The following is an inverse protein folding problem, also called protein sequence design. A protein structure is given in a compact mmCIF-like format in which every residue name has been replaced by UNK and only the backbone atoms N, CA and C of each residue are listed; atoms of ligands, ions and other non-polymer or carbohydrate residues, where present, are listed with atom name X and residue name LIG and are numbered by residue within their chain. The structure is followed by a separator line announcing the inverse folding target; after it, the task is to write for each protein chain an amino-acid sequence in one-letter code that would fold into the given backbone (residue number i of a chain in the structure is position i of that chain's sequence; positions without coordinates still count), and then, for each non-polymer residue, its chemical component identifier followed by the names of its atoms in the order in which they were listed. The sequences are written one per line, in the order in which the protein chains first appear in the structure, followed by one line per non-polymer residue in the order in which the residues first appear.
data_IF_376563990720
#
_entry.id   IF_376563990720
#
_cell.length_a   1.000
_cell.length_b   1.000
_cell.length_c   1.000
_cell.angle_alpha   90.00
_cell.angle_beta   90.00
_cell.angle_gamma   90.00
#
_symmetry.space_group_name_H-M   'P 1'
#
loop_
_entity.id
_entity.type
_entity.pdbx_description
1 polymer ?
#
# COMPACT_ATOMS: atom_id res chain seq x y z
N UNK A 1 8.91 -1.28 15.30
CA UNK A 1 9.18 0.19 16.51
C UNK A 1 7.86 1.11 15.30
N UNK A 2 6.30 1.02 15.67
CA UNK A 2 6.01 1.98 14.59
C UNK A 2 6.45 3.41 14.42
N UNK A 3 6.66 4.37 13.10
CA UNK A 3 7.44 5.32 13.36
C UNK A 3 6.38 6.25 13.34
N UNK A 4 6.22 7.16 14.70
CA UNK A 4 5.14 8.64 14.85
C UNK A 4 5.72 9.33 13.64
N UNK A 5 4.92 9.82 12.47
CA UNK A 5 5.30 10.98 11.76
C UNK A 5 4.46 11.92 12.38
N UNK A 6 4.95 13.47 12.71
CA UNK A 6 4.33 14.48 13.11
C UNK A 6 4.48 15.46 12.49
N UNK A 7 3.15 15.39 11.33
CA UNK A 7 2.74 16.36 10.26
C UNK A 7 2.50 17.83 11.17
N UNK A 8 3.19 18.98 10.53
CA UNK A 8 3.24 20.43 11.30
C UNK A 8 2.38 21.56 10.75
N UNK A 9 1.96 20.83 9.72
CA UNK A 9 1.09 21.66 8.95
C UNK A 9 -0.34 21.61 8.93
N UNK A 10 -1.23 22.49 8.88
CA UNK A 10 -2.86 22.54 9.21
C UNK A 10 -3.52 21.87 8.03
N UNK A 11 -3.45 20.68 7.57
CA UNK A 11 -4.03 20.27 6.36
C UNK A 11 -5.46 19.81 6.71
N UNK A 12 -6.32 20.03 5.69
CA UNK A 12 -7.53 19.28 5.61
C UNK A 12 -7.40 17.87 6.05
N UNK A 13 -7.54 17.07 6.97
CA UNK A 13 -7.75 16.05 7.51
C UNK A 13 -8.55 14.89 6.74
N UNK A 14 -8.48 14.09 6.25
CA UNK A 14 -9.72 13.38 5.54
C UNK A 14 -10.15 12.07 7.05
N UNK A 15 -10.84 12.48 7.70
CA UNK A 15 -11.10 11.41 8.47
C UNK A 15 -12.00 10.28 7.62
N UNK A 16 -11.69 8.92 7.95
CA UNK A 16 -12.55 7.92 7.31
C UNK A 16 -13.40 7.39 8.73
N UNK A 17 -14.43 6.53 8.26
CA UNK A 17 -15.06 5.51 9.99
C UNK A 17 -14.81 4.33 8.89
N UNK A 18 -14.26 3.80 10.03
CA UNK A 18 -14.11 2.32 9.65
C UNK A 18 -14.21 0.93 10.30
N UNK A 19 -14.91 -0.02 9.79
CA UNK A 19 -14.74 -1.17 10.49
C UNK A 19 -13.57 -2.22 10.95
N UNK A 20 -13.37 -2.28 11.98
CA UNK A 20 -12.08 -3.46 12.22
C UNK A 20 -12.32 -3.97 13.17
N UNK A 21 -11.87 -5.71 12.91
CA UNK A 21 -12.19 -7.06 13.44
C UNK A 21 -10.93 -6.67 14.66
N UNK A 22 -11.96 -7.07 16.26
CA UNK A 22 -10.90 -6.76 17.43
C UNK A 22 -10.93 -8.28 17.98
N UNK A 23 -9.63 -8.96 17.64
CA UNK A 23 -9.68 -10.22 18.53
C UNK A 23 -9.60 -9.98 19.97
N UNK A 24 -10.71 -10.57 21.25
CA UNK A 24 -10.59 -10.39 22.16
C UNK A 24 -10.30 -11.72 22.82
N UNK A 25 -10.58 -12.96 22.62
CA UNK A 25 -9.74 -14.13 23.26
C UNK A 25 -9.64 -15.36 21.71
N UNK A 26 -8.02 -16.15 22.06
CA UNK A 26 -7.83 -16.82 20.91
C UNK A 26 -7.41 -18.19 22.00
N UNK A 27 -7.98 -19.49 21.84
CA UNK A 27 -8.01 -20.31 22.36
C UNK A 27 -7.92 -21.83 21.60
N UNK A 28 -7.34 -22.72 21.74
CA UNK A 28 -7.44 -24.26 20.90
C UNK A 28 -8.07 -25.03 22.01
N UNK A 29 -9.34 -25.79 20.98
CA UNK A 29 -10.15 -26.59 22.14
C UNK A 29 -9.88 -28.32 21.56
N UNK A 30 -10.74 -28.78 22.12
CA UNK A 30 -10.43 -30.20 22.23
C UNK A 30 -11.74 -30.89 22.68
N UNK A 31 -12.49 -31.55 21.40
CA UNK A 31 -14.51 -31.54 21.69
C UNK A 31 -13.69 -33.26 21.52
N UNK A 32 -14.29 -34.43 22.91
CA UNK A 32 -14.33 -35.72 22.20
C UNK A 32 -15.49 -36.06 22.42
N UNK A 33 -15.89 -36.82 21.01
CA UNK A 33 -16.89 -37.47 21.10
C UNK A 33 -17.14 -39.34 21.13
N UNK A 34 -17.68 -39.86 22.11
CA UNK A 34 -17.11 -41.33 22.12
C UNK A 34 -18.55 -41.75 21.78
N UNK A 35 -18.41 -42.71 21.19
CA UNK A 35 -19.71 -43.80 20.35
C UNK A 35 -19.57 -45.34 20.40
N UNK A 36 -20.21 -45.91 20.58
CA UNK A 36 -20.37 -47.63 20.27
C UNK A 36 -21.63 -47.81 19.33
N UNK A 37 -21.05 -48.43 18.31
CA UNK A 37 -22.42 -49.02 16.80
C UNK A 37 -21.89 -50.43 16.96
N UNK A 38 -23.21 -50.90 16.60
CA UNK A 38 -22.92 -52.32 16.23
C UNK A 38 -23.42 -51.84 14.75
N UNK A 39 -22.28 -52.71 14.35
CA UNK A 39 -22.63 -53.31 12.44
C UNK A 39 -23.47 -53.67 11.97
N UNK A 40 -23.87 -53.65 10.87
CA UNK A 40 -25.14 -54.26 10.27
C UNK A 40 -24.92 -55.96 10.18
N UNK A 41 -23.76 -55.94 9.84
CA UNK A 41 -23.14 -57.77 9.31
C UNK A 41 -21.81 -58.07 10.04
N UNK A 42 -21.39 -58.84 10.53
CA UNK A 42 -19.92 -59.44 10.99
C UNK A 42 -18.96 -58.96 10.29
N UNK A 43 -18.49 -57.99 11.10
CA UNK A 43 -17.15 -57.00 10.30
C UNK A 43 -15.82 -58.16 10.16
N UNK A 44 -14.87 -59.01 9.51
CA UNK A 44 -13.39 -58.85 9.95
C UNK A 44 -12.50 -58.05 10.29
N UNK A 45 -12.61 -56.55 9.72
CA UNK A 45 -11.97 -56.14 10.30
C UNK A 45 -12.53 -54.58 9.70
N UNK A 46 -12.34 -53.21 10.59
CA UNK A 46 -12.14 -52.05 10.16
C UNK A 46 -11.08 -51.60 9.31
N UNK A 47 -11.45 -50.68 7.78
CA UNK A 47 -10.92 -50.58 6.75
C UNK A 47 -10.01 -49.18 7.98
N UNK A 48 -11.41 -48.12 7.51
CA UNK A 48 -10.87 -46.58 8.31
C UNK A 48 -12.08 -46.19 8.33
N UNK A 49 -12.46 -44.81 8.30
CA UNK A 49 -13.72 -44.02 8.92
C UNK A 49 -13.23 -42.53 8.71
N UNK A 50 -14.03 -42.36 7.41
CA UNK A 50 -13.90 -40.85 6.91
C UNK A 50 -15.41 -40.35 7.68
N UNK A 51 -14.71 -38.99 8.21
CA UNK A 51 -15.62 -37.97 9.24
C UNK A 51 -14.93 -36.75 8.25
N UNK A 52 -16.33 -36.09 8.52
CA UNK A 52 -16.71 -34.85 8.32
C UNK A 52 -17.61 -33.78 9.22
N UNK A 53 -17.41 -32.79 9.57
CA UNK A 53 -18.59 -31.83 10.25
C UNK A 53 -19.30 -30.95 9.74
N UNK A 54 -19.94 -31.66 9.95
CA UNK A 54 -22.04 -30.68 9.45
C UNK A 54 -22.53 -29.53 10.56
N UNK A 55 -23.29 -28.90 10.10
CA UNK A 55 -23.89 -27.48 10.86
C UNK A 55 -23.43 -27.10 12.40
N UNK A 56 -21.80 -26.78 11.63
CA UNK A 56 -21.06 -26.99 13.11
C UNK A 56 -21.05 -25.04 13.20
N UNK A 57 -21.18 -24.81 14.32
CA UNK A 57 -21.64 -23.14 14.56
C UNK A 57 -21.27 -23.14 15.91
N UNK A 58 -20.91 -21.86 15.97
CA UNK A 58 -20.32 -20.76 17.06
C UNK A 58 -20.71 -20.00 17.70
N UNK A 59 -20.81 -19.72 18.88
CA UNK A 59 -21.63 -18.81 19.75
C UNK A 59 -20.95 -17.84 20.97
N UNK A 60 -21.00 -17.20 21.32
CA UNK A 60 -20.57 -15.90 22.55
C UNK A 60 -21.39 -15.98 23.86
N UNK A 61 -20.88 -16.65 24.91
CA UNK A 61 -22.20 -16.68 26.16
C UNK A 61 -21.54 -15.72 26.71
N UNK A 62 -22.19 -14.13 26.74
CA UNK A 62 -22.19 -13.10 27.60
C UNK A 62 -22.56 -13.14 29.23
N UNK A 63 -21.82 -12.66 30.09
CA UNK A 63 -22.28 -12.59 31.35
C UNK A 63 -22.16 -10.81 31.56
N UNK A 64 -23.15 -10.48 32.58
CA UNK A 64 -23.36 -9.31 32.99
C UNK A 64 -22.41 -9.20 34.43
N UNK A 65 -20.86 -8.02 34.12
CA UNK A 65 -20.27 -8.13 35.45
C UNK A 65 -20.18 -6.61 35.45
N UNK A 66 -20.06 -6.26 37.01
CA UNK A 66 -19.66 -4.88 37.28
C UNK A 66 -18.39 -4.00 36.81
N UNK A 67 -19.09 -2.99 36.21
CA UNK A 67 -18.09 -2.12 35.14
C UNK A 67 -16.39 -1.37 35.85
N UNK A 68 -16.54 -1.16 37.24
CA UNK A 68 -15.57 -0.74 37.94
C UNK A 68 -14.22 -2.33 37.79
N UNK A 69 -14.60 -3.62 37.60
CA UNK A 69 -13.53 -4.44 37.19
C UNK A 69 -12.67 -4.25 36.18
N UNK A 70 -13.31 -3.52 35.44
CA UNK A 70 -12.71 -3.61 34.29
C UNK A 70 -11.98 -2.04 34.06
N UNK A 71 -11.92 -0.85 34.44
CA UNK A 71 -11.61 0.26 34.47
C UNK A 71 -9.92 0.29 34.44
N UNK A 72 -9.21 -0.65 35.35
CA UNK A 72 -7.74 -0.32 35.11
C UNK A 72 -6.81 -1.57 34.22
N UNK A 73 -8.26 -2.40 33.38
CA UNK A 73 -7.47 -3.00 32.00
C UNK A 73 -7.49 -1.99 31.11
N UNK A 74 -8.83 -1.15 30.82
CA UNK A 74 -9.48 -0.62 30.05
C UNK A 74 -8.35 0.81 29.89
N UNK A 75 -7.37 1.16 29.22
CA UNK A 75 -6.96 2.47 29.18
C UNK A 75 -8.24 3.93 29.45
N UNK A 76 -8.32 4.62 30.10
CA UNK A 76 -9.54 5.20 30.17
C UNK A 76 -10.28 6.38 29.03
N UNK A 77 -9.17 6.72 28.18
CA UNK A 77 -8.97 7.62 27.45
C UNK A 77 -10.17 7.25 26.02
N UNK A 78 -11.44 7.99 26.50
CA UNK A 78 -11.93 7.76 24.49
C UNK A 78 -13.02 6.36 24.54
N UNK A 79 -12.88 5.25 25.69
CA UNK A 79 -14.15 4.56 25.52
C UNK A 79 -15.32 4.93 25.15
N UNK A 80 -15.51 6.19 26.14
CA UNK A 80 -17.34 6.23 26.08
C UNK A 80 -17.83 6.50 24.23
N UNK A 81 -16.89 6.97 23.73
CA UNK A 81 -17.23 7.67 22.32
C UNK A 81 -17.07 6.30 21.45
N UNK A 82 -16.61 5.33 21.92
CA UNK A 82 -16.82 4.01 21.46
C UNK A 82 -18.13 2.78 21.84
N UNK A 83 -18.51 3.93 22.77
CA UNK A 83 -19.91 3.30 23.43
C UNK A 83 -19.95 2.15 24.42
N UNK A 84 -18.71 2.33 25.26
CA UNK A 84 -18.22 1.77 26.80
C UNK A 84 -18.74 2.92 27.70
N UNK A 85 -19.72 2.06 28.55
CA UNK A 85 -19.93 3.22 29.68
C UNK A 85 -19.99 2.65 30.99
N UNK A 86 -18.59 3.27 31.48
CA UNK A 86 -18.17 2.59 33.29
C UNK A 86 -19.85 2.85 33.94
N UNK A 87 -20.46 3.76 33.92
CA UNK A 87 -21.02 4.04 34.59
C UNK A 87 -22.89 3.46 34.69
N UNK A 88 -22.73 3.04 33.55
CA UNK A 88 -23.76 1.58 33.71
C UNK A 88 -23.71 0.39 34.11
N UNK A 89 -24.08 0.49 35.45
CA UNK A 89 -23.59 -0.46 36.62
C UNK A 89 -23.25 -2.01 35.97
N UNK A 90 -23.11 -2.39 34.98
CA UNK A 90 -23.68 -4.25 34.33
C UNK A 90 -22.96 -3.72 32.71
N UNK A 91 -21.66 -4.10 32.56
CA UNK A 91 -20.53 -4.01 31.45
C UNK A 91 -21.04 -5.65 30.80
N UNK A 92 -21.39 -6.10 29.52
CA UNK A 92 -21.31 -7.26 28.83
C UNK A 92 -19.86 -8.01 28.70
N UNK A 93 -19.63 -9.17 29.17
CA UNK A 93 -18.36 -9.73 28.97
C UNK A 93 -18.54 -11.49 28.44
N UNK A 94 -18.11 -11.44 27.38
CA UNK A 94 -18.09 -12.88 26.57
C UNK A 94 -17.01 -13.77 27.82
N UNK A 95 -17.28 -14.48 28.34
CA UNK A 95 -16.85 -15.72 29.10
C UNK A 95 -16.66 -17.46 28.94
N UNK A 96 -18.09 -17.65 28.00
CA UNK A 96 -18.50 -18.77 27.33
C UNK A 96 -18.29 -19.02 25.53
N UNK A 97 -18.40 -19.58 24.97
CA UNK A 97 -18.05 -20.15 23.37
C UNK A 97 -19.17 -20.99 23.79
N UNK A 98 -20.48 -21.33 23.28
CA UNK A 98 -21.03 -22.77 22.90
C UNK A 98 -20.62 -23.32 21.83
N UNK A 99 -20.24 -24.46 21.44
CA UNK A 99 -19.89 -25.10 19.96
C UNK A 99 -21.64 -26.03 20.00
N UNK A 100 -21.57 -26.10 19.09
CA UNK A 100 -22.31 -27.40 18.56
C UNK A 100 -22.39 -27.83 16.98
N UNK A 101 -22.54 -28.84 16.51
CA UNK A 101 -23.04 -29.63 14.80
C UNK A 101 -22.59 -31.08 15.46
N UNK A 102 -22.68 -31.78 14.12
CA UNK A 102 -22.76 -32.94 13.26
C UNK A 102 -21.66 -33.42 12.90
N UNK A 103 -21.18 -34.56 13.63
CA UNK A 103 -20.02 -35.15 13.40
C UNK A 103 -20.40 -36.53 12.41
N UNK A 104 -20.65 -36.32 11.17
CA UNK A 104 -21.15 -37.23 10.14
C UNK A 104 -19.54 -38.51 9.52
N UNK A 105 -19.75 -39.25 9.61
CA UNK A 105 -18.90 -40.14 9.94
C UNK A 105 -19.71 -41.56 8.50
N UNK A 106 -18.52 -41.67 8.48
CA UNK A 106 -18.62 -43.23 7.16
C UNK A 106 -17.78 -44.23 7.59
N UNK A 107 -18.41 -45.21 8.14
CA UNK A 107 -17.04 -46.41 8.05
C UNK A 107 -17.15 -47.59 7.19
N UNK A 108 -15.98 -47.66 6.96
CA UNK A 108 -15.51 -48.73 5.86
C UNK A 108 -15.20 -50.14 6.59
N UNK A 109 -15.79 -51.14 5.87
CA UNK A 109 -15.19 -52.39 6.66
C UNK A 109 -15.24 -53.64 5.67
N UNK A 110 -14.79 -54.42 6.56
CA UNK A 110 -14.50 -55.99 5.26
C UNK A 110 -15.64 -56.99 6.10
N UNK A 111 -16.48 -57.54 5.16
CA UNK A 111 -17.28 -58.61 5.86
C UNK A 111 -16.71 -60.09 6.38
N UNK A 112 -17.14 -60.93 6.42
CA UNK A 112 -17.12 -62.70 6.63
C UNK A 112 -16.60 -62.94 5.20
N UNK A 113 -17.35 -62.64 3.64
CA UNK A 113 -17.36 -62.54 2.67
C UNK A 113 -16.27 -61.96 1.51
N UNK A 114 -15.71 -61.50 2.59
CA UNK A 114 -14.40 -60.28 1.73
C UNK A 114 -14.97 -59.18 0.83
N UNK A 115 -16.19 -58.71 1.27
CA UNK A 115 -16.57 -57.89 0.65
C UNK A 115 -16.28 -56.10 1.79
N UNK A 116 -15.95 -54.82 0.82
CA UNK A 116 -15.80 -53.91 1.22
C UNK A 116 -17.12 -53.46 1.31
N UNK A 117 -17.43 -53.09 2.68
CA UNK A 117 -19.53 -52.38 3.24
C UNK A 117 -18.52 -51.02 3.88
N UNK A 118 -20.05 -50.43 3.87
CA UNK A 118 -19.55 -48.60 4.24
C UNK A 118 -21.34 -48.60 5.10
N UNK A 119 -20.77 -47.91 6.22
CA UNK A 119 -22.12 -47.47 6.72
C UNK A 119 -21.90 -46.35 7.65
N UNK A 120 -23.25 -45.63 7.29
CA UNK A 120 -23.07 -43.82 7.71
C UNK A 120 -23.93 -43.75 9.17
N UNK A 121 -22.83 -42.86 9.48
CA UNK A 121 -23.70 -42.15 11.22
C UNK A 121 -23.24 -40.65 11.25
N UNK A 122 -24.23 -40.69 11.77
CA UNK A 122 -24.36 -38.69 12.49
C UNK A 122 -24.23 -39.16 13.88
N UNK A 123 -23.38 -38.13 14.53
CA UNK A 123 -23.32 -37.88 16.25
C UNK A 123 -23.73 -36.37 15.94
N UNK A 124 -24.61 -35.90 16.61
CA UNK A 124 -24.31 -34.78 16.97
C UNK A 124 -23.52 -34.30 18.32
N UNK A 125 -23.27 -33.01 18.31
CA UNK A 125 -22.27 -32.98 19.65
C UNK A 125 -22.65 -31.03 19.96
N UNK A 126 -22.56 -31.35 21.49
CA UNK A 126 -22.72 -29.71 22.12
C UNK A 126 -21.45 -29.74 23.26
N UNK A 127 -20.68 -28.67 23.00
CA UNK A 127 -20.25 -28.30 24.08
C UNK A 127 -19.96 -26.75 24.59
N UNK A 128 -19.48 -26.55 25.94
CA UNK A 128 -19.07 -25.14 26.06
C UNK A 128 -17.60 -24.80 26.62
N UNK A 129 -17.21 -24.10 25.60
CA UNK A 129 -15.52 -23.55 26.13
C UNK A 129 -15.94 -22.40 26.85
N UNK A 130 -15.16 -22.60 28.69
CA UNK A 130 -14.70 -21.51 29.19
C UNK A 130 -13.47 -20.25 28.96
N UNK A 131 -13.55 -19.42 28.47
CA UNK A 131 -12.49 -18.44 28.14
C UNK A 131 -11.54 -18.21 29.74
N UNK A 132 -10.03 -18.79 29.50
CA UNK A 132 -9.88 -18.02 30.53
C UNK A 132 -9.64 -17.27 31.32
N UNK A 133 -10.12 -15.92 30.64
CA UNK A 133 -10.15 -14.51 31.54
C UNK A 133 -11.62 -14.15 30.28
N UNK A 134 -12.26 -13.77 30.75
CA UNK A 134 -13.70 -13.11 30.25
C UNK A 134 -13.57 -12.19 30.21
N UNK A 135 -13.83 -11.42 28.85
CA UNK A 135 -13.57 -10.25 27.87
C UNK A 135 -14.47 -9.33 28.09
N UNK A 136 -14.17 -7.92 28.17
CA UNK A 136 -15.67 -7.22 27.75
C UNK A 136 -15.83 -6.39 26.32
N UNK A 137 -17.28 -6.55 26.51
CA UNK A 137 -17.49 -6.16 24.91
C UNK A 137 -18.35 -4.86 25.32
N UNK A 138 -18.34 -4.32 24.12
CA UNK A 138 -19.12 -2.98 23.65
C UNK A 138 -20.56 -3.29 23.47
N UNK A 139 -20.71 -4.00 22.31
CA UNK A 139 -22.14 -4.26 21.45
C UNK A 139 -21.86 -5.74 21.62
N UNK A 140 -22.95 -6.23 21.97
CA UNK A 140 -22.86 -8.12 21.78
C UNK A 140 -23.53 -8.21 20.66
N UNK A 141 -23.86 -7.61 19.97
CA UNK A 141 -24.18 -7.52 18.44
C UNK A 141 -23.39 -7.81 17.10
N UNK A 142 -22.24 -7.10 17.60
CA UNK A 142 -21.25 -7.25 16.88
C UNK A 142 -19.91 -8.12 17.69
N UNK A 143 -20.13 -8.93 18.24
CA UNK A 143 -19.02 -9.93 18.88
C UNK A 143 -19.70 -11.72 18.42
N UNK A 144 -18.53 -12.07 17.33
CA UNK A 144 -18.68 -13.21 16.64
C UNK A 144 -17.80 -13.95 16.59
N UNK A 145 -17.81 -15.46 16.57
CA UNK A 145 -17.00 -16.72 16.79
C UNK A 145 -15.91 -16.91 15.64
N UNK A 146 -14.43 -16.73 15.47
CA UNK A 146 -14.30 -17.57 14.22
C UNK A 146 -13.19 -18.56 14.45
N UNK A 147 -13.97 -19.63 13.66
CA UNK A 147 -13.22 -20.96 13.81
C UNK A 147 -12.03 -20.82 12.49
N UNK A 148 -11.43 -21.15 13.28
CA UNK A 148 -9.95 -21.39 12.47
C UNK A 148 -9.26 -23.23 12.77
N UNK A 149 -8.73 -23.58 11.46
CA UNK A 149 -7.96 -25.12 11.62
C UNK A 149 -9.20 -26.18 12.26
N UNK A 150 -9.81 -26.96 11.29
CA UNK A 150 -10.46 -27.53 11.63
C UNK A 150 -9.54 -29.60 11.48
N UNK A 151 -9.21 -30.20 13.12
CA UNK A 151 -8.79 -31.42 12.58
C UNK A 151 -9.58 -32.48 13.33
N UNK A 152 -9.90 -33.78 12.68
CA UNK A 152 -10.21 -34.50 13.29
C UNK A 152 -9.32 -35.60 12.97
N UNK A 153 -9.63 -36.60 14.46
CA UNK A 153 -8.56 -37.37 14.61
C UNK A 153 -9.55 -39.02 14.93
N UNK A 154 -9.58 -39.61 14.37
CA UNK A 154 -11.14 -40.96 14.41
C UNK A 154 -9.93 -42.37 15.44
N UNK A 155 -10.20 -42.72 16.26
CA UNK A 155 -9.80 -43.61 17.01
C UNK A 155 -10.80 -45.00 16.70
N UNK A 156 -10.69 -46.23 16.85
CA UNK A 156 -11.49 -46.95 16.34
C UNK A 156 -10.89 -48.45 16.61
N UNK A 157 -11.76 -49.51 17.79
CA UNK A 157 -11.83 -50.79 17.83
C UNK A 157 -13.15 -51.82 18.02
N UNK A 158 -12.37 -52.42 17.31
CA UNK A 158 -13.83 -53.82 16.55
C UNK A 158 -13.80 -54.68 18.20
N UNK A 159 -14.96 -54.71 18.84
CA UNK A 159 -15.41 -55.91 19.85
C UNK A 159 -15.96 -56.87 18.97
N UNK A 160 -16.15 -58.01 19.16
CA UNK A 160 -16.51 -59.14 18.82
C UNK A 160 -16.84 -59.58 17.43
N UNK A 161 -16.40 -58.15 16.35
CA UNK A 161 -16.96 -58.75 14.71
C UNK A 161 -18.21 -58.28 14.58
N UNK A 162 -18.51 -57.32 15.38
CA UNK A 162 -19.72 -56.22 14.96
C UNK A 162 -19.79 -55.31 15.95
N UNK A 163 -19.52 -55.00 17.20
CA UNK A 163 -19.09 -53.74 18.41
C UNK A 163 -18.46 -52.92 17.95
N UNK A 164 -18.15 -51.74 17.03
CA UNK A 164 -17.51 -50.98 16.49
C UNK A 164 -17.65 -49.62 17.90
N UNK A 165 -16.24 -49.81 18.84
CA UNK A 165 -15.89 -48.32 20.24
C UNK A 165 -15.58 -47.43 19.37
N UNK A 166 -15.71 -46.38 19.02
CA UNK A 166 -14.79 -44.92 18.23
C UNK A 166 -15.05 -44.35 18.83
N UNK A 167 -13.90 -43.36 19.33
CA UNK A 167 -13.31 -42.10 19.70
C UNK A 167 -13.14 -41.06 18.78
N UNK A 168 -14.05 -40.29 18.52
CA UNK A 168 -13.37 -38.82 17.26
C UNK A 168 -13.08 -37.17 18.31
N UNK A 169 -11.82 -37.75 18.17
CA UNK A 169 -11.20 -36.13 18.64
C UNK A 169 -11.03 -35.20 17.62
N UNK A 170 -12.00 -33.89 17.72
CA UNK A 170 -11.99 -32.63 17.02
C UNK A 170 -11.38 -32.00 17.68
N UNK A 171 -9.96 -30.64 17.11
CA UNK A 171 -9.17 -29.82 17.18
C UNK A 171 -9.61 -28.56 16.52
N UNK A 172 -10.36 -27.46 17.46
CA UNK A 172 -10.38 -26.32 16.86
C UNK A 172 -9.80 -25.17 17.02
N UNK A 173 -9.32 -24.10 16.64
CA UNK A 173 -8.86 -22.86 16.94
C UNK A 173 -10.10 -21.91 17.00
N UNK A 174 -10.45 -21.66 18.03
CA UNK A 174 -11.40 -20.45 18.07
C UNK A 174 -10.59 -19.02 18.51
N UNK A 175 -11.35 -18.04 17.83
CA UNK A 175 -11.41 -16.96 18.04
C UNK A 175 -12.48 -15.68 18.39
N UNK A 176 -12.63 -15.24 19.33
CA UNK A 176 -13.61 -14.27 19.55
C UNK A 176 -13.13 -12.99 19.21
N UNK A 177 -14.24 -12.40 18.13
CA UNK A 177 -13.87 -11.19 17.73
C UNK A 177 -15.13 -9.79 17.63
N UNK A 178 -14.64 -9.18 17.97
CA UNK A 178 -15.99 -7.36 18.38
C UNK A 178 -15.39 -7.06 16.88
N UNK A 179 -16.63 -6.54 16.03
CA UNK A 179 -16.25 -5.66 14.87
C UNK A 179 -16.37 -4.38 15.98
N UNK A 180 -15.57 -3.37 15.77
CA UNK A 180 -15.27 -2.00 16.26
C UNK A 180 -15.00 -1.35 15.08
N UNK A 181 -16.11 -0.02 15.46
CA UNK A 181 -15.93 1.30 14.05
C UNK A 181 -14.69 2.47 14.74
N UNK A 182 -14.02 2.74 14.25
CA UNK A 182 -12.95 3.20 14.35
C UNK A 182 -12.61 4.84 13.25
N UNK A 183 -12.35 5.68 13.46
CA UNK A 183 -12.19 6.92 12.79
C UNK A 183 -10.41 6.68 12.37
N UNK A 184 -10.03 6.84 11.55
CA UNK A 184 -8.43 6.87 11.00
C UNK A 184 -8.43 7.65 9.94
N UNK A 185 -7.29 8.41 9.54
CA UNK A 185 -7.17 9.71 9.13
C UNK A 185 -6.46 8.85 7.77
N UNK A 186 -6.97 8.80 6.85
CA UNK A 186 -6.58 8.35 5.35
C UNK A 186 -5.91 9.52 4.61
N UNK A 187 -4.76 9.24 4.04
CA UNK A 187 -3.97 9.76 3.01
C UNK A 187 -5.01 10.11 1.58
N UNK A 188 -4.73 11.21 1.31
CA UNK A 188 -5.61 11.19 -0.38
C UNK A 188 -4.77 10.02 -0.98
N UNK A 189 -5.70 9.25 -1.75
CA UNK A 189 -4.68 8.23 -2.78
C UNK A 189 -3.65 8.74 -3.72
N UNK A 190 -2.60 8.17 -3.86
CA UNK A 190 -1.56 9.08 -4.80
C UNK A 190 -2.49 8.74 -5.85
N UNK A 191 -2.40 9.77 -6.81
CA UNK A 191 -3.35 9.81 -8.11
C UNK A 191 -1.90 9.44 -8.89
N UNK A 192 -2.14 7.75 -9.62
CA UNK A 192 -1.39 7.07 -9.87
C UNK A 192 -0.52 7.83 -11.22
N UNK A 193 -1.11 8.98 -11.87
CA UNK A 193 -0.48 9.78 -12.86
C UNK A 193 0.51 10.69 -12.07
N UNK A 194 0.12 11.29 -11.04
CA UNK A 194 1.39 12.25 -10.37
C UNK A 194 2.58 11.37 -9.53
N UNK A 195 3.22 10.61 -9.83
CA UNK A 195 3.94 9.84 -9.34
C UNK A 195 5.07 10.72 -8.56
N UNK A 196 4.90 11.24 -6.96
CA UNK A 196 6.10 12.19 -6.38
C UNK A 196 7.71 11.00 -6.96
N UNK A 197 9.23 11.99 -6.81
CA UNK A 197 10.08 10.86 -7.23
C UNK A 197 10.47 10.18 -8.04
N UNK A 198 9.72 10.41 -9.31
CA UNK A 198 9.72 9.83 -10.52
C UNK A 198 10.42 11.48 -11.78
N UNK A 199 11.60 10.95 -12.30
CA UNK A 199 12.26 11.98 -12.53
C UNK A 199 11.53 11.51 -14.64
N UNK A 200 10.78 12.65 -15.21
CA UNK A 200 9.60 12.98 -16.51
C UNK A 200 10.71 12.66 -17.36
N UNK A 201 11.88 13.42 -17.11
CA UNK A 201 13.30 13.24 -18.17
C UNK A 201 14.09 12.26 -18.37
N UNK A 202 14.18 11.85 -19.18
CA UNK A 202 15.01 10.88 -19.98
C UNK A 202 16.64 11.11 -19.74
N UNK A 203 17.26 10.29 -19.04
CA UNK A 203 18.91 10.54 -19.00
C UNK A 203 19.28 12.29 -18.64
N UNK A 204 18.10 12.55 -17.36
CA UNK A 204 18.59 13.75 -17.35
C UNK A 204 20.21 14.21 -16.43
N UNK A 205 20.80 12.93 -16.11
CA UNK A 205 22.43 12.53 -15.72
C UNK A 205 23.24 12.70 -16.96
N UNK A 206 22.96 12.95 -17.80
CA UNK A 206 23.16 13.03 -19.23
C UNK A 206 24.75 11.70 -19.23
N UNK A 207 24.53 10.87 -19.30
CA UNK A 207 25.31 9.57 -19.45
C UNK A 207 25.24 8.67 -20.71
N UNK A 208 24.30 9.21 -21.02
CA UNK A 208 23.96 8.68 -22.62
C UNK A 208 24.27 9.39 -23.96
N UNK A 209 25.58 9.03 -24.83
CA UNK A 209 25.88 9.84 -25.61
C UNK A 209 26.31 9.24 -27.33
N UNK A 210 25.80 9.54 -28.40
CA UNK A 210 25.98 8.81 -29.18
C UNK A 210 27.37 9.48 -30.36
N UNK A 211 28.21 10.70 -29.63
CA UNK A 211 28.95 11.47 -29.61
C UNK A 211 28.92 12.46 -28.66
N UNK A 212 30.65 12.89 -29.03
CA UNK A 212 30.67 14.17 -27.60
C UNK A 212 30.03 15.29 -28.16
N UNK A 213 29.39 15.39 -28.84
CA UNK A 213 28.33 16.30 -29.28
C UNK A 213 26.99 16.04 -29.64
N UNK A 214 26.55 14.62 -29.28
CA UNK A 214 25.31 14.23 -29.62
C UNK A 214 24.74 12.93 -28.35
N UNK A 215 23.66 14.10 -27.45
CA UNK A 215 23.37 12.99 -26.24
C UNK A 215 22.10 12.39 -27.34
N UNK A 216 22.17 11.17 -26.31
CA UNK A 216 20.80 9.75 -26.90
C UNK A 216 19.55 10.85 -26.93
N UNK A 217 19.07 10.95 -25.82
CA UNK A 217 17.66 11.29 -25.41
C UNK A 217 17.32 13.30 -25.91
N UNK A 218 18.23 14.03 -26.13
CA UNK A 218 18.24 15.33 -26.20
C UNK A 218 18.70 15.75 -26.87
N UNK A 219 17.89 16.92 -27.93
CA UNK A 219 18.04 17.89 -28.49
C UNK A 219 19.12 18.73 -28.48
N UNK A 220 20.50 18.71 -29.38
CA UNK A 220 21.55 19.84 -28.53
C UNK A 220 21.74 20.37 -29.86
N UNK A 221 22.66 21.77 -29.97
CA UNK A 221 23.03 22.71 -30.56
C UNK A 221 24.32 23.63 -29.52
N UNK A 222 25.30 23.37 -30.07
CA UNK A 222 26.69 24.32 -29.25
C UNK A 222 26.75 23.61 -27.55
N UNK A 223 26.97 22.36 -28.02
CA UNK A 223 26.95 21.55 -26.67
C UNK A 223 28.02 20.30 -26.87
N UNK A 224 28.23 20.22 -25.87
CA UNK A 224 29.81 19.24 -25.90
C UNK A 224 29.41 18.16 -24.41
N UNK A 225 29.99 17.35 -24.47
CA UNK A 225 29.85 16.21 -23.48
C UNK A 225 31.15 16.84 -22.61
N UNK A 226 30.96 16.88 -21.22
CA UNK A 226 32.05 17.50 -20.19
C UNK A 226 31.94 16.70 -19.06
N UNK A 227 32.42 15.85 -18.66
CA UNK A 227 32.80 15.19 -17.23
C UNK A 227 31.45 14.75 -16.78
N UNK A 228 30.90 13.69 -17.64
CA UNK A 228 29.70 13.21 -18.10
C UNK A 228 28.24 13.97 -17.41
N UNK A 229 28.54 15.16 -17.88
CA UNK A 229 27.60 16.29 -17.91
C UNK A 229 27.51 17.09 -19.21
N UNK A 230 26.55 18.15 -19.13
CA UNK A 230 26.62 18.54 -21.02
C UNK A 230 27.15 20.15 -20.39
N UNK A 231 27.74 20.46 -21.55
CA UNK A 231 28.76 21.98 -21.51
C UNK A 231 27.68 23.03 -22.64
N UNK A 232 27.42 23.32 -22.31
CA UNK A 232 26.60 24.95 -23.20
C UNK A 232 27.32 25.58 -23.50
N UNK A 233 27.66 26.01 -24.52
CA UNK A 233 28.50 27.15 -25.41
C UNK A 233 30.20 26.45 -25.91
N UNK A 234 30.11 25.56 -26.03
CA UNK A 234 31.48 25.16 -26.74
C UNK A 234 32.22 26.06 -27.52
N UNK A 235 31.12 26.83 -28.31
CA UNK A 235 31.48 28.07 -29.04
C UNK A 235 30.94 29.18 -28.08
N UNK A 236 31.71 29.66 -27.24
CA UNK A 236 31.47 30.74 -26.05
C UNK A 236 30.75 32.33 -26.20
N UNK A 237 31.13 32.16 -27.92
CA UNK A 237 30.20 33.34 -28.54
C UNK A 237 28.83 33.08 -29.47
N UNK A 238 28.87 32.01 -29.20
CA UNK A 238 27.66 31.42 -29.76
C UNK A 238 26.51 31.02 -29.11
N UNK A 239 25.07 31.10 -29.01
CA UNK A 239 23.87 30.67 -28.81
C UNK A 239 24.02 28.94 -28.73
N UNK A 240 24.03 28.13 -27.37
CA UNK A 240 23.71 27.08 -27.14
C UNK A 240 22.44 26.64 -26.98
N UNK A 241 21.71 25.50 -27.38
CA UNK A 241 20.49 24.74 -26.77
C UNK A 241 20.44 23.30 -26.70
N UNK A 242 19.65 22.90 -25.42
CA UNK A 242 19.89 21.59 -24.88
C UNK A 242 18.62 21.51 -24.58
N UNK A 243 17.34 20.70 -25.12
CA UNK A 243 16.21 20.13 -25.13
C UNK A 243 16.16 18.98 -25.31
N UNK A 244 14.44 18.87 -24.29
CA UNK A 244 13.64 17.04 -24.83
C UNK A 244 12.41 17.18 -24.61
N UNK A 245 11.65 16.76 -25.44
CA UNK A 245 10.36 16.03 -24.93
C UNK A 245 9.65 15.01 -24.26
N UNK A 246 9.16 15.57 -23.35
CA UNK A 246 8.40 14.73 -22.66
C UNK A 246 7.09 14.34 -23.34
N UNK A 247 7.54 12.83 -23.58
CA UNK A 247 6.15 12.57 -24.42
C UNK A 247 5.02 12.08 -24.32
N UNK A 248 3.88 11.34 -24.54
CA UNK A 248 3.03 10.95 -24.49
C UNK A 248 3.10 8.96 -23.83
N UNK A 249 4.52 8.86 -23.91
CA UNK A 249 4.74 7.54 -23.32
C UNK A 249 4.98 7.58 -21.97
N UNK A 250 4.84 6.52 -21.09
CA UNK A 250 4.55 6.37 -20.07
C UNK A 250 5.88 6.71 -18.88
N UNK A 251 6.64 7.73 -18.02
CA UNK A 251 5.54 8.51 -17.48
C UNK A 251 5.17 9.71 -18.15
N UNK A 252 4.03 10.29 -18.34
CA UNK A 252 3.70 11.17 -19.28
C UNK A 252 3.58 12.62 -18.41
N UNK A 253 2.75 13.69 -18.85
CA UNK A 253 2.62 15.08 -17.98
C UNK A 253 0.81 14.85 -17.99
N UNK A 254 0.36 15.56 -16.69
CA UNK A 254 -1.03 15.27 -16.57
C UNK A 254 -1.27 16.68 -16.29
N UNK A 255 -2.45 16.31 -16.82
CA UNK A 255 -3.15 17.98 -17.24
C UNK A 255 -3.37 18.58 -15.42
N UNK A 256 -3.52 19.45 -15.23
CA UNK A 256 -3.56 20.18 -14.37
C UNK A 256 -2.23 20.06 -12.87
N UNK A 257 -1.26 19.33 -13.49
CA UNK A 257 0.25 18.88 -13.05
C UNK A 257 0.12 20.30 -12.25
N UNK A 258 1.36 20.41 -11.16
CA UNK A 258 2.14 20.73 -10.97
C UNK A 258 3.66 20.42 -10.87
N UNK A 259 4.66 20.86 -11.47
CA UNK A 259 5.53 20.71 -11.75
C UNK A 259 7.00 21.33 -11.37
N UNK A 260 7.90 20.43 -10.74
CA UNK A 260 8.98 20.99 -10.45
C UNK A 260 10.40 20.62 -11.50
N UNK A 261 10.49 21.63 -11.81
CA UNK A 261 12.27 21.41 -12.91
C UNK A 261 13.53 21.87 -12.24
N UNK A 262 14.07 20.76 -11.58
CA UNK A 262 15.22 21.27 -11.51
C UNK A 262 16.32 20.69 -12.09
N UNK A 263 17.81 21.54 -11.82
CA UNK A 263 18.94 21.09 -12.72
C UNK A 263 20.11 21.22 -11.75
N UNK A 264 21.44 20.75 -12.07
CA UNK A 264 22.82 21.14 -11.21
C UNK A 264 23.01 22.34 -12.38
N UNK A 265 23.59 23.50 -11.84
CA UNK A 265 24.46 24.09 -13.19
C UNK A 265 25.69 24.86 -12.47
N UNK A 266 26.70 24.79 -13.07
CA UNK A 266 28.52 25.32 -12.68
C UNK A 266 28.80 25.85 -13.82
N UNK A 267 29.67 27.46 -14.11
CA UNK A 267 30.43 27.85 -14.93
C UNK A 267 31.69 27.04 -14.81
N UNK A 268 32.24 27.51 -16.09
CA UNK A 268 33.38 27.03 -16.85
C UNK A 268 33.72 28.24 -16.81
N UNK A 269 34.59 29.21 -16.21
CA UNK A 269 34.97 29.99 -16.59
C UNK A 269 36.76 29.72 -17.35
N UNK A 270 36.74 31.17 -18.37
CA UNK A 270 37.73 30.93 -19.55
C UNK A 270 38.16 29.74 -20.19
N UNK A 271 36.61 29.14 -20.58
CA UNK A 271 36.61 27.95 -21.33
C UNK A 271 37.40 28.02 -22.83
N UNK A 272 36.84 29.41 -23.28
CA UNK A 272 38.16 29.92 -24.28
C UNK A 272 38.53 31.46 -23.99
N UNK A 273 39.84 31.27 -24.61
CA UNK A 273 40.21 33.07 -24.36
C UNK A 273 39.89 33.73 -25.34
N UNK A 274 39.66 34.98 -25.04
CA UNK A 274 39.17 36.00 -25.66
C UNK A 274 39.84 37.22 -25.26
N UNK A 275 40.93 37.82 -26.30
CA UNK A 275 41.06 38.89 -26.00
C UNK A 275 40.07 40.53 -25.46
N UNK A 276 40.42 40.19 -24.39
CA UNK A 276 39.31 41.31 -22.92
C UNK A 276 37.82 40.67 -22.99
N UNK A 277 37.47 39.40 -23.26
CA UNK A 277 36.63 38.87 -22.91
C UNK A 277 36.73 38.31 -21.43
N UNK A 278 34.90 38.33 -20.87
CA UNK A 278 34.71 37.86 -19.81
C UNK A 278 33.76 37.11 -19.86
N UNK A 279 33.39 36.68 -18.25
CA UNK A 279 31.96 36.03 -18.29
C UNK A 279 30.96 36.37 -18.40
N UNK A 280 29.91 36.36 -19.61
CA UNK A 280 28.90 37.16 -19.91
C UNK A 280 28.06 36.43 -20.88
N UNK A 281 26.80 35.72 -20.25
CA UNK A 281 25.98 35.26 -20.68
C UNK A 281 24.83 35.00 -19.93
N UNK A 282 23.76 34.60 -20.37
CA UNK A 282 22.50 34.25 -19.83
C UNK A 282 22.24 32.59 -20.02
N UNK A 283 22.00 32.07 -18.98
CA UNK A 283 21.56 30.70 -18.77
C UNK A 283 19.51 30.66 -18.61
N UNK A 284 19.18 30.28 -19.71
CA UNK A 284 17.50 29.95 -19.42
C UNK A 284 17.11 28.64 -19.17
N UNK A 285 16.41 28.44 -18.46
CA UNK A 285 15.33 27.04 -18.17
C UNK A 285 13.75 27.40 -18.24
N UNK A 286 13.59 26.93 -19.52
CA UNK A 286 12.19 27.00 -19.93
C UNK A 286 11.38 25.66 -20.27
N UNK A 287 9.82 25.28 -19.45
CA UNK A 287 9.12 24.20 -19.14
C UNK A 287 7.82 24.76 -19.73
N UNK A 288 7.59 24.34 -20.88
CA UNK A 288 6.65 24.60 -22.20
C UNK A 288 5.54 23.40 -22.41
N UNK A 289 3.97 23.66 -21.99
CA UNK A 289 3.40 22.76 -22.16
C UNK A 289 2.71 23.03 -23.72
N UNK A 290 2.09 21.82 -24.04
CA UNK A 290 1.61 21.57 -25.58
C UNK A 290 0.51 21.02 -25.60
N UNK A 291 -0.37 21.10 -26.16
CA UNK A 291 -1.80 20.72 -26.27
C UNK A 291 -1.58 19.30 -27.33
N UNK A 292 -2.39 18.35 -27.42
CA UNK A 292 -2.28 16.90 -28.32
C UNK A 292 -2.30 17.23 -30.13
N UNK A 293 -2.35 18.46 -29.78
CA UNK A 293 -1.63 18.89 -31.86
C UNK A 293 -0.54 19.03 -31.83
N UNK A 294 0.31 19.48 -30.71
CA UNK A 294 1.37 20.33 -30.63
C UNK A 294 1.82 21.77 -30.57
N UNK A 295 0.20 21.98 -30.68
CA UNK A 295 0.15 23.88 -30.41
C UNK A 295 0.79 24.04 -29.07
N UNK A 296 1.47 25.10 -28.71
CA UNK A 296 2.23 25.61 -28.01
C UNK A 296 0.68 26.22 -27.11
N UNK A 297 0.48 25.93 -25.43
CA UNK A 297 -0.29 26.20 -24.86
C UNK A 297 0.17 27.56 -23.58
N UNK A 298 1.15 27.40 -23.15
CA UNK A 298 1.57 28.18 -21.88
C UNK A 298 3.59 27.57 -22.06
N UNK A 299 4.35 28.62 -21.49
CA UNK A 299 5.53 28.16 -20.85
C UNK A 299 5.54 28.95 -19.39
N UNK A 300 6.69 28.46 -18.84
CA UNK A 300 7.38 28.78 -17.52
C UNK A 300 8.82 28.93 -17.64
N UNK A 301 9.54 30.13 -17.62
CA UNK A 301 10.92 30.70 -17.61
C UNK A 301 11.59 31.15 -16.69
N UNK A 302 12.74 30.87 -16.21
CA UNK A 302 13.31 31.65 -15.59
C UNK A 302 14.87 31.67 -15.95
N UNK A 303 15.31 32.39 -15.85
CA UNK A 303 17.11 32.99 -16.12
C UNK A 303 18.14 33.65 -14.90
N UNK A 304 19.36 32.87 -15.23
CA UNK A 304 20.44 33.11 -14.49
C UNK A 304 21.78 33.97 -15.57
N UNK A 305 22.11 34.77 -14.89
CA UNK A 305 23.02 35.59 -15.63
C UNK A 305 24.58 34.91 -14.68
N UNK A 306 25.49 34.91 -15.51
CA UNK A 306 27.40 34.55 -14.92
C UNK A 306 26.72 34.68 -13.87
N UNK A 307 27.25 35.70 -12.92
CA UNK A 307 27.40 36.45 -11.98
C UNK A 307 26.82 35.20 -10.53
N UNK A 308 25.46 34.50 -11.25
CA UNK A 308 24.27 33.96 -10.17
C UNK A 308 25.01 32.49 -10.54
N UNK A 309 25.37 31.99 -11.30
CA UNK A 309 26.17 30.58 -11.59
C UNK A 309 27.51 30.33 -10.81
N UNK A 310 27.73 29.61 -9.85
CA UNK A 310 29.20 29.51 -8.90
C UNK A 310 30.31 28.90 -10.29
N UNK A 311 31.14 29.22 -9.84
CA UNK A 311 32.37 29.09 -10.39
C UNK A 311 32.82 27.72 -9.81
N UNK A 312 33.20 26.42 -10.55
CA UNK A 312 34.01 25.62 -10.64
C UNK A 312 33.11 24.22 -9.16
N UNK A 313 32.15 24.86 -9.17
CA UNK A 313 30.88 24.04 -8.36
C UNK A 313 29.61 24.02 -8.68
N UNK A 314 29.04 23.04 -8.49
CA UNK A 314 27.75 22.84 -8.95
C UNK A 314 26.53 23.50 -7.74
N UNK A 315 25.65 23.74 -8.26
CA UNK A 315 24.62 24.47 -7.61
C UNK A 315 22.96 24.42 -8.33
N UNK A 316 21.92 23.57 -7.38
CA UNK A 316 20.94 23.87 -7.77
C UNK A 316 19.95 24.74 -8.31
N UNK A 317 19.33 24.87 -9.52
CA UNK A 317 18.48 25.78 -9.31
C UNK A 317 16.93 24.88 -10.02
N UNK A 318 16.18 25.77 -9.82
CA UNK A 318 15.00 25.23 -9.89
C UNK A 318 13.62 25.77 -10.83
N UNK A 319 13.09 25.52 -11.41
CA UNK A 319 11.51 26.36 -11.70
C UNK A 319 10.19 25.68 -11.77
N UNK A 320 9.59 26.39 -11.21
CA UNK A 320 8.08 25.58 -10.71
C UNK A 320 7.36 25.55 -11.79
N UNK A 321 5.90 24.83 -12.42
CA UNK A 321 5.19 25.48 -13.42
C UNK A 321 3.64 24.70 -13.17
N UNK A 322 3.22 24.98 -13.93
CA UNK A 322 1.25 24.49 -13.58
C UNK A 322 1.02 24.17 -14.91
N UNK A 323 0.54 22.72 -15.01
CA UNK A 323 0.17 22.13 -16.49
C UNK A 323 -1.21 22.93 -16.60
N UNK A 324 -1.66 23.76 -17.91
CA UNK A 324 -3.23 23.66 -18.27
C UNK A 324 -3.89 22.63 -18.28
N UNK A 325 -5.49 22.38 -18.12
CA UNK A 325 -6.06 21.28 -18.50
C UNK A 325 -5.81 20.71 -20.08
N UNK A 326 -5.74 21.19 -20.79
CA UNK A 326 -5.20 20.66 -21.73
C UNK A 326 -4.03 20.31 -22.44
N UNK A 327 -3.22 20.38 -21.36
CA UNK A 327 -1.17 20.29 -21.70
C UNK A 327 -1.27 18.64 -21.95
N UNK A 328 -0.93 17.98 -23.06
CA UNK A 328 -0.55 16.57 -22.97
C UNK A 328 0.81 16.25 -23.22
N UNK A 329 1.77 17.53 -23.54
CA UNK A 329 3.43 16.94 -23.84
C UNK A 329 4.02 17.96 -23.27
N UNK A 330 5.44 18.18 -22.93
CA UNK A 330 5.94 19.09 -22.64
C UNK A 330 6.90 19.62 -23.04
N UNK A 331 7.67 19.81 -22.96
CA UNK A 331 9.25 20.26 -23.82
C UNK A 331 10.12 21.46 -22.48
N UNK A 332 11.28 20.57 -22.14
CA UNK A 332 12.21 21.30 -21.04
C UNK A 332 13.25 21.59 -21.94
N UNK A 333 13.62 23.07 -21.96
CA UNK A 333 14.61 23.38 -22.84
C UNK A 333 15.99 24.12 -21.84
N UNK A 334 16.97 24.28 -22.16
CA UNK A 334 17.96 24.92 -21.90
C UNK A 334 18.46 26.25 -22.86
N UNK A 335 18.80 27.13 -22.71
CA UNK A 335 18.98 28.33 -23.38
C UNK A 335 20.12 28.69 -22.81
N UNK A 336 21.65 28.97 -23.73
CA UNK A 336 22.52 29.76 -23.39
C UNK A 336 22.88 30.77 -24.28
N UNK A 337 22.53 31.95 -23.84
CA UNK A 337 22.69 33.37 -24.80
C UNK A 337 23.62 34.15 -23.93
N UNK A 338 24.88 34.35 -25.08
CA UNK A 338 26.35 34.56 -24.51
C UNK A 338 25.89 36.20 -25.09
N UNK A 339 26.67 37.16 -24.49
CA UNK A 339 26.81 38.56 -24.81
C UNK A 339 28.06 38.57 -26.09
N UNK A 340 28.61 39.62 -26.66
CA UNK A 340 30.00 39.87 -27.15
C UNK A 340 30.98 39.48 -26.00
N UNK A 341 32.17 39.00 -26.73
CA UNK A 341 33.23 38.69 -25.78
C UNK A 341 33.02 38.04 -24.64
N UNK A 342 31.90 36.70 -24.46
CA UNK A 342 32.05 36.09 -23.95
C UNK A 342 33.06 34.57 -23.97
N UNK A 343 33.70 34.36 -22.32
CA UNK A 343 34.91 33.42 -22.85
C UNK A 343 34.38 32.31 -21.87
N UNK A 344 33.41 32.28 -21.28
CA UNK A 344 32.70 30.86 -20.30
C UNK A 344 31.73 30.13 -20.92
N UNK A 345 31.99 28.65 -20.32
CA UNK A 345 30.45 27.98 -20.77
C UNK A 345 30.14 27.61 -19.53
N UNK A 346 28.56 26.95 -19.39
CA UNK A 346 28.00 26.27 -18.60
C UNK A 346 27.69 24.79 -18.79
N UNK A 347 28.45 24.14 -17.75
CA UNK A 347 27.95 22.70 -17.20
C UNK A 347 26.64 22.66 -16.75
N UNK A 348 26.14 21.51 -17.52
CA UNK A 348 24.65 21.25 -16.45
C UNK A 348 24.26 20.30 -16.28
N UNK A 349 23.73 19.39 -15.10
CA UNK A 349 23.89 18.11 -14.71
C UNK A 349 22.75 17.55 -14.07
N UNK A 350 22.26 16.45 -13.62
CA UNK A 350 21.15 16.09 -13.14
C UNK A 350 19.86 16.62 -13.00
N UNK A 351 19.51 17.29 -14.50
CA UNK A 351 18.08 17.41 -14.81
C UNK A 351 17.01 16.72 -14.11
N UNK A 352 16.29 17.26 -13.75
CA UNK A 352 15.09 16.25 -13.25
C UNK A 352 13.75 17.41 -13.11
N UNK A 353 12.59 16.60 -14.17
CA UNK A 353 11.17 17.30 -14.18
C UNK A 353 10.56 16.41 -12.82
N UNK A 354 9.66 16.68 -12.17
CA UNK A 354 8.73 16.02 -10.94
C UNK A 354 7.12 16.90 -11.40
N UNK A 355 6.10 15.83 -11.10
CA UNK A 355 4.88 15.97 -10.86
C UNK A 355 5.17 15.95 -9.33
N UNK A 356 4.81 17.37 -8.90
CA UNK A 356 4.43 17.64 -7.30
C UNK A 356 3.32 16.94 -6.82
N UNK A 357 1.96 17.46 -7.41
CA UNK A 357 0.49 17.43 -7.10
C UNK A 357 -0.25 17.55 -8.64
N UNK A 358 -1.63 16.95 -8.34
CA UNK A 358 -2.67 17.67 -9.36
C UNK A 358 -3.10 18.66 -8.77
N UNK A 359 -3.59 19.85 -9.42
CA UNK A 359 -4.82 20.83 -8.72
C UNK A 359 -6.51 19.69 -8.58
N UNK A 360 -6.54 18.96 -7.77
CA UNK A 360 -8.53 19.11 -7.82
C UNK A 360 -9.37 20.31 -7.93
N UNK A 361 -9.30 20.74 -8.85
CA UNK A 361 -10.50 21.39 -9.47
C UNK A 361 -11.21 20.42 -10.14
N UNK A 362 -12.77 19.85 -9.78
CA UNK A 362 -13.40 18.66 -10.02
C UNK A 362 -13.75 17.11 -8.99
N UNK A 363 -14.00 17.47 -8.06
CA UNK A 363 -13.84 15.84 -7.58
C UNK A 363 -15.51 16.39 -6.70
N UNK A 364 -16.36 17.18 -7.32
CA UNK A 364 -17.71 17.02 -7.14
C UNK A 364 -18.38 17.54 -8.01
N UNK A 365 -19.65 17.17 -8.65
CA UNK A 365 -20.87 15.84 -8.31
C UNK A 365 -21.22 14.68 -9.03
N UNK A 366 -21.26 13.58 -8.61
CA UNK A 366 -21.36 12.53 -9.40
C UNK A 366 -21.25 11.35 -7.75
N UNK A 367 -21.62 11.89 -6.98
CA UNK A 367 -22.59 11.16 -5.34
C UNK A 367 -24.13 11.41 -5.41
N UNK A 368 -24.61 11.90 -6.62
CA UNK A 368 -26.42 11.36 -6.36
C UNK A 368 -26.86 10.45 -7.38
N UNK A 369 -27.02 8.83 -7.52
CA UNK A 369 -27.46 8.13 -8.49
C UNK A 369 -27.98 7.18 -8.05
#
# INVERSE_FOLDING_TARGET
MPIQYFYSEPDNVLCVKIKVPVVLAEEEIQVIVDNITTLPELAQKVDHIDARLDDFRARPVFIHENGDKWVSVIEEEGWERFGWKWSEHRQPAVKKVLIEGTLHKQIYYVDKNDHVKHVGEDIPFADDVTLDVAQPVVDEDDVFVQLHNKKIDMRWDLRRGSRLQQTGVMIFQIKVVEERQIFVQVCPQLDRKCMRGVNLVKDGTFEAWATNTNPVFWGASNVLRYNNAALLGNIPNEPAALFQYVDRQTPNIVPTGVYRLCFDAQEVPGFREVLGGTASFTLTAELFFYDQFGNLIIGETQSWGATQIPDASFQNFCLNAVAPEEAREALVRFSFDPNALNTSAVVIDNVKLECLRVQNQFFEPFTQG
#
